data_IF_834555535888
#
_entry.id   IF_834555535888
#
_cell.length_a   1.000
_cell.length_b   1.000
_cell.length_c   1.000
_cell.angle_alpha   90.00
_cell.angle_beta   90.00
_cell.angle_gamma   90.00
#
_symmetry.space_group_name_H-M   'P 1'
#
loop_
_entity.id
_entity.type
_entity.pdbx_description
1 polymer ?
#
# COMPACT_ATOMS: atom_id res chain seq x y z
N UNK A 1 -12.44 12.12 -21.62
CA UNK A 1 -11.20 11.15 -20.81
C UNK A 1 -10.18 11.47 -19.69
N UNK A 2 -9.92 12.98 -19.94
CA UNK A 2 -8.89 13.08 -18.68
C UNK A 2 -9.25 12.85 -17.74
N UNK A 3 -10.78 13.90 -17.06
CA UNK A 3 -11.60 13.45 -15.59
C UNK A 3 -11.57 12.03 -15.10
N UNK A 4 -12.17 11.35 -16.31
CA UNK A 4 -12.29 9.82 -15.85
C UNK A 4 -11.07 9.06 -15.56
N UNK A 5 -10.05 9.49 -16.26
CA UNK A 5 -8.81 9.09 -15.71
C UNK A 5 -8.22 9.10 -14.19
N UNK A 6 -8.22 10.58 -14.62
CA UNK A 6 -7.59 10.73 -12.90
C UNK A 6 -8.73 10.48 -11.24
N UNK A 7 -9.86 10.15 -11.75
CA UNK A 7 -10.60 10.03 -11.07
C UNK A 7 -10.62 8.21 -10.83
N UNK A 8 -9.88 7.54 -11.31
CA UNK A 8 -9.66 6.02 -11.52
C UNK A 8 -8.30 5.85 -10.51
N UNK A 9 -7.69 6.87 -11.34
CA UNK A 9 -6.14 6.92 -10.50
C UNK A 9 -6.27 7.05 -9.09
N UNK A 10 -7.09 8.33 -8.65
CA UNK A 10 -7.42 8.76 -7.49
C UNK A 10 -8.11 7.31 -6.77
N UNK A 11 -9.41 6.84 -7.42
CA UNK A 11 -9.69 5.63 -6.28
C UNK A 11 -9.05 5.06 -6.03
N UNK A 12 -8.05 4.18 -7.44
CA UNK A 12 -7.27 3.37 -6.80
C UNK A 12 -5.82 3.46 -5.82
N UNK A 13 -5.61 4.57 -5.95
CA UNK A 13 -4.69 5.24 -4.74
C UNK A 13 -5.09 5.15 -3.33
N UNK A 14 -6.93 5.38 -3.41
CA UNK A 14 -7.76 5.34 -1.92
C UNK A 14 -7.54 3.39 -1.64
N UNK A 15 -8.06 2.88 -2.65
CA UNK A 15 -8.37 1.44 -2.58
C UNK A 15 -7.01 1.00 -1.81
N UNK A 16 -5.91 1.32 -2.86
CA UNK A 16 -4.92 0.51 -2.31
C UNK A 16 -3.76 1.10 -1.27
N UNK A 17 -3.76 2.48 -1.06
CA UNK A 17 -3.56 2.82 1.00
C UNK A 17 -4.29 1.92 1.60
N UNK A 18 -5.83 2.15 1.53
CA UNK A 18 -6.51 1.50 2.51
C UNK A 18 -5.78 -0.39 2.71
N UNK A 19 -5.92 -0.67 1.71
CA UNK A 19 -5.57 -2.26 1.72
C UNK A 19 -4.16 -2.68 2.40
N UNK A 20 -3.19 -1.79 2.21
CA UNK A 20 -2.26 -1.45 2.63
C UNK A 20 -1.71 -1.77 3.97
N UNK A 21 -2.69 -0.54 4.31
CA UNK A 21 -2.43 -0.35 5.73
C UNK A 21 -3.31 -1.79 6.26
N UNK A 22 -4.64 -2.13 6.28
CA UNK A 22 -5.36 -3.75 6.27
C UNK A 22 -4.59 -4.63 6.44
N UNK A 23 -3.68 -5.00 5.48
CA UNK A 23 -2.94 -5.98 5.80
C UNK A 23 -1.51 -5.78 6.66
N UNK A 24 -1.23 -4.87 6.67
CA UNK A 24 0.51 -4.27 7.79
C UNK A 24 -0.54 -4.22 9.07
N UNK A 25 -1.65 -4.04 9.27
CA UNK A 25 -1.94 -4.18 10.64
C UNK A 25 -2.60 -5.19 11.40
N UNK A 26 -2.72 -6.01 10.64
CA UNK A 26 -3.19 -7.62 10.80
C UNK A 26 -1.54 -8.51 11.31
N UNK A 27 -1.44 -8.57 12.46
CA UNK A 27 -0.73 -9.71 12.74
C UNK A 27 -0.93 -10.86 12.90
N UNK A 28 -0.90 -11.37 11.70
CA UNK A 28 -1.35 -12.83 11.35
C UNK A 28 0.12 -14.16 12.01
N UNK A 29 0.03 -14.89 11.81
CA UNK A 29 0.99 -15.82 11.78
C UNK A 29 1.73 -16.07 10.55
N UNK A 30 1.55 -15.32 9.69
CA UNK A 30 2.35 -15.38 8.41
C UNK A 30 3.24 -14.24 8.49
N UNK A 31 3.20 -13.10 9.34
CA UNK A 31 3.93 -11.86 9.49
C UNK A 31 5.38 -11.94 9.54
N UNK A 32 5.69 -13.01 9.56
CA UNK A 32 7.23 -13.30 10.04
C UNK A 32 7.80 -12.24 10.84
N UNK A 33 9.46 -11.97 10.87
CA UNK A 33 10.20 -11.68 12.29
C UNK A 33 9.75 -9.93 12.07
N UNK A 34 9.82 -9.71 13.05
CA UNK A 34 9.34 -8.05 13.43
C UNK A 34 11.17 -7.18 12.59
N UNK A 35 10.72 -6.02 11.77
CA UNK A 35 12.21 -6.02 11.51
C UNK A 35 12.47 -4.66 12.10
N UNK A 36 11.09 -3.78 12.25
CA UNK A 36 11.48 -2.55 13.47
C UNK A 36 9.83 -2.75 14.28
N UNK A 37 10.76 -2.15 15.22
CA UNK A 37 9.93 -1.76 16.38
C UNK A 37 8.92 -0.53 16.37
N UNK A 38 7.76 0.00 16.11
CA UNK A 38 7.04 1.36 15.83
C UNK A 38 6.20 1.65 17.26
N UNK A 39 5.93 0.27 17.96
CA UNK A 39 5.68 0.21 19.43
C UNK A 39 5.55 -0.64 20.22
N UNK A 40 5.96 -1.11 21.88
CA UNK A 40 5.24 -2.06 21.90
C UNK A 40 4.55 -3.27 21.79
N UNK A 41 3.48 -3.05 20.97
CA UNK A 41 2.40 -3.79 20.51
C UNK A 41 2.52 -3.76 19.18
N UNK A 42 3.27 -3.00 17.96
CA UNK A 42 3.22 -2.74 16.50
C UNK A 42 4.60 -2.63 16.25
N UNK A 43 5.20 -3.68 14.99
CA UNK A 43 6.31 -3.22 14.39
C UNK A 43 6.06 -3.49 13.04
N UNK A 44 7.10 -3.19 11.99
CA UNK A 44 6.87 -3.72 10.54
C UNK A 44 7.60 -5.05 10.60
N UNK A 45 7.36 -5.93 9.95
CA UNK A 45 7.55 -7.14 9.87
C UNK A 45 8.22 -7.41 8.27
N UNK A 46 8.91 -8.44 8.53
CA UNK A 46 9.35 -8.90 7.26
C UNK A 46 7.86 -9.57 6.04
N UNK A 47 6.90 -10.10 6.68
CA UNK A 47 5.66 -10.09 5.91
C UNK A 47 5.25 -9.00 4.94
N UNK A 48 5.53 -7.53 5.63
CA UNK A 48 4.91 -6.24 5.43
C UNK A 48 6.11 -6.11 3.95
N UNK A 49 7.10 -6.19 4.12
CA UNK A 49 7.77 -5.57 2.94
C UNK A 49 7.16 -5.97 1.57
N UNK A 50 7.03 -7.57 1.35
CA UNK A 50 5.87 -7.74 -0.22
C UNK A 50 5.06 -6.22 -0.11
N UNK A 51 4.03 -6.63 0.81
CA UNK A 51 3.08 -5.53 0.43
C UNK A 51 2.97 -4.26 0.64
N UNK A 52 4.12 -3.31 1.45
CA UNK A 52 4.52 -2.19 0.65
C UNK A 52 5.38 -1.66 -0.38
N UNK A 53 5.80 -3.38 -1.13
CA UNK A 53 6.45 -2.62 -2.74
C UNK A 53 5.35 -2.72 -3.65
N UNK A 54 4.46 -3.77 -3.52
CA UNK A 54 2.96 -3.93 -4.44
C UNK A 54 2.68 -3.25 -4.05
N UNK A 55 2.41 -2.00 -2.90
CA UNK A 55 1.69 -0.45 -2.68
C UNK A 55 1.80 0.64 -3.56
N UNK A 56 4.02 0.63 -3.24
CA UNK A 56 4.58 1.69 -3.84
C UNK A 56 4.55 1.38 -4.99
N UNK A 57 4.30 0.44 -6.09
CA UNK A 57 4.32 -0.08 -7.46
C UNK A 57 2.81 0.29 -7.62
N UNK A 58 1.99 -0.17 -6.67
CA UNK A 58 0.77 0.84 -7.14
C UNK A 58 0.55 2.30 -7.69
N UNK A 59 1.33 2.80 -6.32
CA UNK A 59 1.09 4.28 -6.64
C UNK A 59 1.98 5.20 -7.40
N UNK A 60 3.03 4.33 -8.22
CA UNK A 60 3.69 4.70 -9.35
C UNK A 60 2.65 4.50 -10.68
N UNK A 61 1.94 3.26 -10.68
CA UNK A 61 0.90 3.03 -12.04
C UNK A 61 -0.10 4.22 -11.70
N UNK A 62 -0.58 4.73 -10.62
CA UNK A 62 -1.33 5.21 -10.06
C UNK A 62 -1.19 6.79 -10.45
N UNK A 63 0.57 7.33 -10.49
CA UNK A 63 0.97 8.24 -11.12
C UNK A 63 1.11 8.68 -12.09
N UNK A 64 1.61 7.22 -12.79
CA UNK A 64 1.55 7.71 -14.46
C UNK A 64 -0.04 7.70 -15.49
N UNK A 65 -0.37 6.67 -14.54
CA UNK A 65 -2.00 7.19 -14.88
C UNK A 65 -2.55 8.60 -14.81
N UNK A 66 -2.26 9.38 -14.00
CA UNK A 66 -2.25 11.02 -13.64
C UNK A 66 -1.59 11.93 -14.41
N UNK A 67 -0.86 11.54 -14.61
CA UNK A 67 0.17 12.27 -15.61
C UNK A 67 -0.22 12.40 -17.09
N UNK A 68 -0.42 10.60 -17.48
CA UNK A 68 -0.84 10.58 -18.82
C UNK A 68 -2.46 10.51 -19.00
N UNK A 69 -3.07 11.39 -17.86
CA UNK A 69 -4.53 11.78 -18.08
C UNK A 69 -4.52 13.44 -18.66
#
# INVERSE_FOLDING_TARGET
>A
MRERRRLIAIGFYLVSSILCVLLIAGHGPWAGQTLWEISLSHGLNTGDLPVLALWGASLWMCWLLWRDA
#
